data_IF_528691616915
#
_entry.id   IF_528691616915
#
_cell.length_a   1.000
_cell.length_b   1.000
_cell.length_c   1.000
_cell.angle_alpha   90.00
_cell.angle_beta   90.00
_cell.angle_gamma   90.00
#
_symmetry.space_group_name_H-M   'P 1'
#
loop_
_entity.id
_entity.type
_entity.pdbx_description
1 polymer ?
#
# COMPACT_ATOMS: atom_id res chain seq x y z
N UNK A 1 -14.56 1.22 3.11
CA UNK A 1 -14.20 2.33 3.94
C UNK A 1 -13.33 2.73 2.45
N UNK A 2 -12.50 2.02 2.20
CA UNK A 2 -11.96 2.51 0.97
C UNK A 2 -12.71 2.25 -0.61
N UNK A 3 -12.78 2.89 -1.10
CA UNK A 3 -12.89 2.73 -2.88
C UNK A 3 -12.15 2.56 -4.00
N UNK A 4 -11.11 2.72 -3.78
CA UNK A 4 -9.89 2.52 -4.59
C UNK A 4 -10.27 0.73 -5.02
N UNK A 5 -9.75 0.33 -6.42
CA UNK A 5 -10.20 -1.04 -7.43
C UNK A 5 -8.72 -0.89 -7.81
N UNK A 6 -7.37 -0.88 -6.85
CA UNK A 6 -6.12 -0.60 -7.90
C UNK A 6 -5.74 -2.14 -7.77
N UNK A 7 -4.79 -2.55 -8.47
CA UNK A 7 -4.03 -3.78 -8.52
C UNK A 7 -2.10 -3.26 -8.70
N UNK A 8 -1.62 -4.69 -8.93
CA UNK A 8 -0.06 -4.00 -8.97
C UNK A 8 0.59 -3.91 -10.20
N UNK A 9 -0.01 -4.40 -11.14
CA UNK A 9 0.02 -3.87 -12.90
C UNK A 9 -0.40 -2.54 -13.31
N UNK A 10 0.24 -2.26 -14.51
CA UNK A 10 -0.02 -1.25 -15.19
C UNK A 10 -1.82 -0.84 -15.04
N UNK A 11 -1.84 0.25 -14.57
CA UNK A 11 -1.04 1.74 -15.00
C UNK A 11 -0.09 2.25 -13.33
N UNK A 12 -0.56 1.18 -12.53
CA UNK A 12 0.24 1.61 -10.65
C UNK A 12 1.78 1.20 -10.98
N UNK A 13 2.32 0.02 -11.82
CA UNK A 13 3.76 -0.09 -11.72
C UNK A 13 4.36 0.46 -13.44
N UNK A 14 3.40 1.49 -13.46
CA UNK A 14 4.19 2.46 -14.93
C UNK A 14 5.81 3.08 -15.16
N UNK A 15 5.67 3.52 -13.52
CA UNK A 15 6.85 4.23 -13.09
C UNK A 15 7.69 3.35 -12.26
N UNK A 16 7.48 1.58 -11.81
CA UNK A 16 8.18 1.07 -11.41
C UNK A 16 9.22 0.60 -12.36
N UNK A 17 10.72 0.13 -12.20
CA UNK A 17 11.67 -0.44 -12.40
C UNK A 17 11.24 -1.38 -13.63
N UNK A 18 12.51 -1.25 -14.62
CA UNK A 18 12.11 -2.69 -15.86
C UNK A 18 13.26 -3.38 -15.63
N UNK A 19 12.71 -4.44 -15.35
CA UNK A 19 13.87 -5.54 -15.13
C UNK A 19 13.25 -6.62 -16.78
N UNK A 20 14.76 -6.82 -17.32
CA UNK A 20 14.54 -7.87 -18.65
C UNK A 20 13.58 -7.59 -19.32
N UNK A 21 13.45 -5.90 -19.89
CA UNK A 21 12.42 -5.70 -20.93
C UNK A 21 11.10 -5.65 -20.60
N UNK A 22 10.87 -6.15 -19.05
CA UNK A 22 9.33 -6.02 -18.21
C UNK A 22 8.96 -5.36 -16.92
N UNK A 23 8.17 -4.25 -16.82
CA UNK A 23 7.97 -3.97 -15.47
C UNK A 23 7.46 -4.87 -14.93
N UNK A 24 8.30 -4.08 -13.48
CA UNK A 24 8.29 -5.13 -12.12
C UNK A 24 7.00 -4.39 -11.77
N UNK A 25 6.17 -5.20 -10.89
CA UNK A 25 5.21 -5.37 -10.09
C UNK A 25 5.06 -4.11 -8.93
N UNK A 26 3.79 -3.12 -8.61
CA UNK A 26 4.34 -2.15 -7.49
C UNK A 26 4.66 -2.84 -6.08
N UNK A 27 3.97 -3.88 -5.58
CA UNK A 27 4.35 -4.77 -4.18
C UNK A 27 2.58 -4.81 -3.84
N UNK A 28 2.29 -5.11 -3.22
CA UNK A 28 1.26 -5.48 -2.12
C UNK A 28 1.58 -4.67 -0.91
N UNK A 29 2.23 -4.17 0.00
CA UNK A 29 2.40 -3.45 1.15
C UNK A 29 2.74 -2.09 0.22
N UNK A 30 3.49 -1.71 -0.84
CA UNK A 30 3.03 -0.35 -1.52
C UNK A 30 2.22 0.12 -1.94
N UNK A 31 1.52 -0.96 -2.58
CA UNK A 31 0.72 -0.98 -3.25
C UNK A 31 -0.97 -0.32 -2.08
N UNK A 32 -0.95 -1.28 -0.99
CA UNK A 32 -1.98 -1.43 0.02
C UNK A 32 -1.89 0.75 0.63
N UNK A 33 -0.14 0.37 1.30
CA UNK A 33 -0.13 2.13 1.47
C UNK A 33 -0.35 3.38 0.68
N UNK A 34 -0.32 3.28 -0.71
CA UNK A 34 -1.08 4.04 -2.05
C UNK A 34 -2.21 4.31 -1.80
N UNK A 35 -3.04 2.99 -1.54
CA UNK A 35 -4.65 3.16 -1.37
C UNK A 35 -4.97 3.40 -0.36
N UNK A 36 -4.31 3.94 0.80
CA UNK A 36 -4.63 4.35 2.55
C UNK A 36 -3.93 5.93 1.85
N UNK A 37 -2.93 6.39 1.45
CA UNK A 37 -3.08 7.56 1.26
C UNK A 37 -3.61 8.57 0.20
N UNK A 38 -4.18 7.43 -0.55
CA UNK A 38 -5.49 8.19 -1.71
C UNK A 38 -6.59 8.15 -0.49
N UNK A 39 -6.75 7.28 0.27
CA UNK A 39 -7.87 7.86 0.62
C UNK A 39 -8.09 9.32 1.95
N UNK A 40 -7.08 9.46 2.41
CA UNK A 40 -6.46 10.78 3.07
C UNK A 40 -6.37 11.87 2.25
N UNK A 41 -6.58 11.93 1.28
CA UNK A 41 -5.48 12.72 0.09
C UNK A 41 -4.48 13.51 0.79
N UNK A 42 -4.07 12.82 1.40
CA UNK A 42 -2.46 13.10 2.14
C UNK A 42 -1.42 12.28 1.66
N UNK A 43 0.00 12.66 1.18
CA UNK A 43 0.70 13.92 1.90
C UNK A 43 -0.20 14.95 0.62
N UNK A 44 0.20 16.49 1.10
CA UNK A 44 0.07 17.29 -0.23
C UNK A 44 1.42 16.75 -0.81
N UNK A 45 3.07 17.70 -0.14
CA UNK A 45 3.97 16.96 -0.54
C UNK A 45 4.51 16.25 0.40
N UNK A 46 5.88 15.15 0.45
CA UNK A 46 6.48 14.38 1.02
C UNK A 46 7.50 15.13 1.62
N UNK A 47 8.37 14.42 2.00
CA UNK A 47 9.57 15.02 3.35
C UNK A 47 10.66 14.25 3.17
N UNK A 48 12.05 14.85 2.39
CA UNK A 48 13.19 13.85 2.42
C UNK A 48 13.53 13.70 1.25
N UNK A 49 14.73 12.85 1.27
CA UNK A 49 15.08 12.38 0.10
C UNK A 49 14.85 10.55 0.38
N UNK A 50 14.89 9.90 -0.45
CA UNK A 50 15.08 8.09 -0.39
C UNK A 50 15.78 8.05 -1.77
N UNK A 51 16.65 7.03 -1.84
CA UNK A 51 17.11 5.98 -2.38
C UNK A 51 17.08 5.00 -3.03
N UNK A 52 16.52 4.81 -4.07
CA UNK A 52 15.73 2.81 -4.73
C UNK A 52 17.46 2.39 -4.40
N UNK A 53 17.44 1.37 -3.62
CA UNK A 53 18.47 0.93 -3.24
C UNK A 53 18.71 -0.85 -3.71
N UNK A 54 17.52 -1.11 -4.97
CA UNK A 54 17.62 -2.53 -5.26
C UNK A 54 18.33 -2.78 -6.36
N UNK A 55 19.16 -3.58 -6.42
CA UNK A 55 20.63 -3.45 -6.88
C UNK A 55 20.27 -3.90 -8.52
N UNK A 56 19.69 -4.59 -8.55
CA UNK A 56 19.11 -5.03 -10.13
C UNK A 56 18.54 -3.65 -10.99
N UNK A 57 18.04 -2.39 -10.06
CA UNK A 57 17.54 -1.07 -11.11
C UNK A 57 18.56 -0.01 -11.42
N UNK A 58 18.32 0.57 -11.64
CA UNK A 58 18.75 2.04 -11.77
C UNK A 58 18.63 2.96 -10.54
N UNK A 59 19.87 2.92 -9.31
CA UNK A 59 19.26 3.59 -8.97
C UNK A 59 19.17 5.02 -8.48
N UNK A 60 17.31 5.28 -8.73
CA UNK A 60 16.68 6.89 -8.36
C UNK A 60 16.68 6.99 -7.18
N UNK A 61 16.72 8.05 -6.96
CA UNK A 61 17.22 9.19 -5.66
C UNK A 61 15.55 10.01 -6.03
N UNK A 62 14.64 9.76 -5.01
CA UNK A 62 13.38 10.16 -5.20
C UNK A 62 13.87 11.62 -4.04
N UNK A 63 12.69 12.91 -4.30
CA UNK A 63 12.81 13.43 -3.43
C UNK A 63 11.34 14.32 -3.04
N UNK A 64 11.00 13.83 -2.15
CA UNK A 64 9.67 13.47 -1.25
C UNK A 64 9.05 15.01 -1.53
N UNK A 65 10.24 15.73 -1.05
CA UNK A 65 9.77 17.41 -0.53
C UNK A 65 8.77 18.28 -1.75
N UNK A 66 10.05 17.80 -3.01
CA UNK A 66 9.36 18.28 -4.26
C UNK A 66 8.35 17.18 -4.74
N UNK A 67 8.03 16.59 -4.46
CA UNK A 67 6.68 15.32 -5.05
C UNK A 67 5.44 16.19 -4.68
N UNK A 68 4.38 16.21 -5.48
CA UNK A 68 3.22 16.74 -5.52
C UNK A 68 2.64 15.38 -5.69
N UNK A 69 1.30 14.75 -5.37
CA UNK A 69 0.58 14.02 -5.56
C UNK A 69 -1.03 14.38 -6.01
N UNK A 70 -1.14 14.59 -7.07
CA UNK A 70 -2.67 14.95 -7.40
C UNK A 70 -3.70 13.91 -7.61
N UNK A 71 -3.94 13.52 -6.32
CA UNK A 71 -5.29 12.79 -5.75
C UNK A 71 -6.44 13.06 -6.42
N UNK A 72 -6.34 14.35 -7.33
CA UNK A 72 -7.78 14.73 -8.48
C UNK A 72 -7.67 13.75 -9.50
N UNK A 73 -6.77 13.15 -9.80
CA UNK A 73 -6.75 12.50 -10.94
C UNK A 73 -6.20 10.78 -10.19
N UNK A 74 -6.13 11.10 -9.10
CA UNK A 74 -6.27 9.24 -8.99
C UNK A 74 -7.39 8.80 -8.35
N UNK A 75 -8.04 8.36 -10.17
CA UNK A 75 -9.32 7.27 -9.73
C UNK A 75 -9.46 6.80 -9.34
N UNK A 76 -11.13 6.15 -8.92
CA UNK A 76 -11.33 5.01 -7.92
C UNK A 76 -10.47 3.39 -8.65
N UNK A 77 -10.98 3.76 -10.03
CA UNK A 77 -9.91 2.81 -10.93
C UNK A 77 -9.33 3.01 -11.99
N UNK A 78 -8.20 2.28 -12.46
CA UNK A 78 -7.60 2.51 -13.15
C UNK A 78 -7.20 1.44 -14.52
N UNK A 79 -7.15 2.00 -15.55
CA UNK A 79 -6.29 0.54 -16.71
C UNK A 79 -5.67 1.10 -17.23
N UNK A 80 -5.62 0.38 -18.66
CA UNK A 80 -4.47 1.07 -20.27
C UNK A 80 -5.06 2.08 -20.60
N UNK A 81 -6.70 2.08 -20.81
CA UNK A 81 -7.63 2.88 -21.42
C UNK A 81 -7.55 4.51 -20.67
N UNK A 82 -7.03 4.51 -19.44
CA UNK A 82 -7.07 5.45 -18.69
C UNK A 82 -6.36 6.90 -19.02
N UNK A 83 -6.64 7.66 -18.67
CA UNK A 83 -5.65 9.02 -19.29
C UNK A 83 -4.33 9.25 -18.78
N UNK A 84 -3.29 9.87 -19.64
CA UNK A 84 -2.59 9.83 -18.91
C UNK A 84 -1.60 10.73 -17.69
N UNK A 85 -2.75 11.34 -17.07
CA UNK A 85 -2.57 12.34 -16.31
C UNK A 85 -3.20 11.07 -15.03
N UNK A 86 -4.32 10.43 -14.90
CA UNK A 86 -4.60 9.28 -14.45
C UNK A 86 -3.22 8.14 -14.55
N UNK A 87 -3.13 7.80 -15.05
CA UNK A 87 -2.61 6.78 -15.15
C UNK A 87 -0.66 7.44 -14.38
N UNK A 88 -0.52 8.80 -14.81
CA UNK A 88 0.66 9.39 -13.65
C UNK A 88 0.57 9.37 -12.64
N UNK A 89 -0.34 9.92 -12.19
CA UNK A 89 -1.07 10.36 -10.68
C UNK A 89 -0.52 8.78 -9.92
N UNK A 90 -1.74 7.97 -10.14
CA UNK A 90 -1.24 6.47 -9.28
C UNK A 90 -0.33 5.93 -9.72
N UNK A 91 0.70 6.15 -10.55
CA UNK A 91 1.76 5.28 -10.40
C UNK A 91 2.83 5.79 -9.93
N UNK A 92 2.97 7.01 -10.10
CA UNK A 92 3.61 8.04 -8.83
C UNK A 92 3.54 8.08 -7.40
N UNK A 93 2.61 7.63 -7.18
CA UNK A 93 1.99 7.09 -5.54
C UNK A 93 2.37 6.26 -5.19
N UNK A 94 2.12 5.10 -6.26
CA UNK A 94 2.54 3.61 -5.92
C UNK A 94 3.88 3.47 -6.10
N UNK A 95 4.96 4.02 -6.93
CA UNK A 95 6.39 4.03 -7.35
C UNK A 95 7.44 4.55 -5.81
N UNK A 96 6.73 5.84 -5.56
CA UNK A 96 7.37 6.27 -4.50
C UNK A 96 7.09 6.01 -2.79
N UNK A 97 5.62 4.83 -2.48
CA UNK A 97 5.44 4.42 -1.54
C UNK A 97 6.69 2.93 -1.39
N UNK A 98 6.46 2.27 -3.02
CA UNK A 98 7.83 1.61 -2.87
C UNK A 98 9.00 1.49 -2.28
N UNK A 99 9.33 2.91 -3.10
CA UNK A 99 11.20 3.70 -2.82
C UNK A 99 11.55 3.80 -1.21
N UNK A 100 10.41 4.11 -0.87
CA UNK A 100 9.95 5.27 0.77
C UNK A 100 10.37 3.25 1.79
N UNK A 101 9.48 2.46 1.25
CA UNK A 101 9.56 0.87 1.43
C UNK A 101 10.92 0.32 1.52
N UNK A 102 11.82 0.87 0.35
CA UNK A 102 13.01 -0.20 -0.09
C UNK A 102 12.71 -1.08 -0.68
N UNK A 103 11.61 -1.53 -1.38
CA UNK A 103 11.13 -2.62 -1.38
C UNK A 103 11.87 -3.68 -2.62
N UNK A 104 12.01 -4.76 -2.44
CA UNK A 104 12.87 -5.42 -3.96
C UNK A 104 11.71 -5.84 -4.95
N UNK A 105 12.51 -5.15 -5.87
CA UNK A 105 11.06 -4.97 -7.18
C UNK A 105 11.68 -6.27 -7.75
N UNK A 106 10.20 -6.94 -8.25
CA UNK A 106 10.79 -7.95 -9.59
C UNK A 106 9.00 -8.54 -10.04
N UNK A 107 9.30 -8.90 -11.29
CA UNK A 107 8.68 -9.37 -12.08
C UNK A 107 7.57 -9.96 -11.75
N UNK A 108 7.39 -10.97 -11.34
CA UNK A 108 6.73 -12.04 -10.20
C UNK A 108 6.13 -11.50 -8.87
N UNK A 109 6.43 -11.07 -8.19
CA UNK A 109 6.82 -10.52 -7.06
C UNK A 109 7.69 -9.03 -6.34
N UNK A 110 7.33 -8.29 -5.84
CA UNK A 110 7.95 -7.03 -4.97
C UNK A 110 7.44 -7.01 -3.45
N UNK A 111 8.74 -7.23 -2.62
CA UNK A 111 8.59 -7.94 -1.57
C UNK A 111 8.91 -6.51 -0.69
N UNK A 112 8.13 -6.57 0.22
CA UNK A 112 8.33 -5.32 1.35
C UNK A 112 7.87 -5.45 2.71
N UNK A 113 8.42 -5.15 3.62
CA UNK A 113 8.10 -5.31 5.13
C UNK A 113 7.51 -4.31 5.80
N UNK A 114 6.13 -4.40 5.96
CA UNK A 114 5.41 -3.54 6.07
C UNK A 114 5.85 -3.21 7.85
N UNK A 115 6.35 -3.73 8.66
CA UNK A 115 6.81 -3.25 10.18
C UNK A 115 7.58 -2.00 9.67
N UNK A 116 8.41 -1.73 8.93
CA UNK A 116 8.72 -0.44 8.80
C UNK A 116 7.74 0.80 7.81
N UNK A 117 6.58 0.64 8.06
CA UNK A 117 5.26 1.60 7.02
C UNK A 117 5.15 2.59 8.49
N UNK A 118 5.20 2.29 9.82
CA UNK A 118 4.68 3.44 10.91
C UNK A 118 6.01 4.40 11.02
N UNK A 119 7.42 3.97 10.45
CA UNK A 119 8.34 4.91 10.73
C UNK A 119 8.69 5.17 9.24
N UNK A 120 8.15 4.90 8.18
CA UNK A 120 8.36 5.34 6.74
C UNK A 120 7.79 6.59 6.71
N UNK A 121 6.28 6.30 6.61
CA UNK A 121 4.85 7.54 6.44
C UNK A 121 5.06 8.39 7.34
N UNK A 122 5.82 8.54 8.27
CA UNK A 122 6.21 10.06 9.51
C UNK A 122 6.97 10.31 8.46
N UNK A 123 8.21 9.80 8.42
CA UNK A 123 9.87 10.17 7.99
C UNK A 123 9.47 10.85 6.41
N UNK A 124 8.65 10.07 5.51
CA UNK A 124 8.47 10.86 3.96
C UNK A 124 7.01 11.26 3.48
N UNK A 125 6.39 10.71 4.63
CA UNK A 125 4.96 11.09 3.53
C UNK A 125 4.03 12.12 5.00
N UNK A 126 4.36 12.64 5.79
CA UNK A 126 4.30 13.51 6.99
C UNK A 126 2.98 13.34 7.88
N UNK A 127 2.98 11.96 7.68
CA UNK A 127 1.84 11.36 8.78
C UNK A 127 2.30 11.46 10.02
N UNK A 128 1.49 11.59 11.17
CA UNK A 128 2.02 11.56 12.66
C UNK A 128 2.36 10.18 13.13
N UNK A 129 3.28 10.21 13.79
CA UNK A 129 4.26 9.08 14.64
C UNK A 129 2.97 8.55 15.15
N UNK A 130 1.67 8.47 15.73
CA UNK A 130 0.98 7.94 16.14
C UNK A 130 0.53 6.22 15.67
N UNK A 131 0.91 5.62 14.50
CA UNK A 131 0.86 4.87 13.72
C UNK A 131 1.43 3.95 14.87
N UNK A 132 0.72 3.01 15.07
CA UNK A 132 0.97 1.62 15.84
C UNK A 132 0.70 0.03 15.29
N UNK A 133 1.92 -0.46 15.15
CA UNK A 133 2.05 -1.35 14.79
C UNK A 133 1.95 -2.81 15.58
N UNK A 134 0.76 -3.89 15.25
CA UNK A 134 0.39 -4.71 16.32
C UNK A 134 0.78 -6.47 15.65
N UNK A 135 1.14 -7.18 16.48
CA UNK A 135 1.13 -8.50 15.83
C UNK A 135 0.20 -9.51 17.00
N UNK A 136 -0.28 -10.47 15.90
CA UNK A 136 -1.34 -11.31 16.86
C UNK A 136 -1.11 -12.38 17.54
N UNK A 137 0.14 -12.85 17.38
CA UNK A 137 1.07 -13.62 18.15
C UNK A 137 0.78 -13.38 19.86
N UNK A 138 0.80 -11.89 20.33
CA UNK A 138 1.04 -11.66 21.27
C UNK A 138 -0.57 -11.37 21.63
N UNK A 139 -1.21 -11.55 21.10
CA UNK A 139 -3.09 -10.91 21.48
C UNK A 139 -4.15 -12.61 21.64
N UNK A 140 -4.65 -12.13 22.56
CA UNK A 140 -6.05 -13.08 22.44
C UNK A 140 -6.96 -12.87 21.24
N UNK A 141 -7.17 -14.05 20.59
CA UNK A 141 -8.14 -13.56 19.70
C UNK A 141 -9.86 -12.88 19.29
N UNK A 142 -10.20 -12.86 20.69
CA UNK A 142 -11.56 -11.85 21.09
C UNK A 142 -10.89 -10.73 20.77
N UNK A 143 -9.60 -10.34 21.77
CA UNK A 143 -9.27 -9.11 21.78
C UNK A 143 -8.59 -8.46 20.87
N UNK A 144 -8.14 -8.94 19.34
CA UNK A 144 -7.32 -8.97 18.42
C UNK A 144 -8.77 -8.33 17.38
N UNK A 145 -9.84 -9.10 17.36
CA UNK A 145 -11.28 -8.74 16.94
C UNK A 145 -11.46 -7.59 17.41
N UNK A 146 -12.03 -7.90 18.46
CA UNK A 146 -12.25 -6.24 19.45
C UNK A 146 -11.11 -4.99 18.86
N UNK A 147 -10.16 -5.44 19.09
CA UNK A 147 -8.98 -4.16 18.28
C UNK A 147 -9.69 -3.74 17.26
N UNK A 148 -9.40 -4.69 16.07
CA UNK A 148 -9.96 -4.12 14.60
C UNK A 148 -11.41 -3.52 15.00
N UNK A 149 -12.47 -3.98 15.27
CA UNK A 149 -13.76 -3.55 14.89
C UNK A 149 -13.90 -2.41 15.83
N UNK A 150 -12.79 -1.71 16.71
CA UNK A 150 -12.87 -0.39 17.27
C UNK A 150 -12.27 0.54 16.54
N UNK A 151 -11.36 0.14 15.61
CA UNK A 151 -10.67 0.20 15.00
C UNK A 151 -11.23 0.91 13.89
N UNK A 152 -12.03 -0.31 13.52
CA UNK A 152 -13.21 0.49 12.20
C UNK A 152 -13.91 1.32 12.67
N UNK A 153 -14.93 1.57 13.63
CA UNK A 153 -15.95 1.76 14.30
C UNK A 153 -15.01 3.48 14.09
N UNK A 154 -14.10 3.60 14.63
CA UNK A 154 -12.98 4.97 14.17
C UNK A 154 -12.75 5.77 12.95
N UNK A 155 -13.59 4.92 11.89
CA UNK A 155 -13.02 5.37 10.48
C UNK A 155 -12.11 5.00 10.16
N UNK A 156 -11.04 3.91 10.49
CA UNK A 156 -9.62 3.73 10.49
C UNK A 156 -9.54 2.73 9.52
N UNK A 157 -9.15 2.76 8.84
CA UNK A 157 -8.81 1.32 7.67
C UNK A 157 -7.41 1.04 8.13
N UNK A 158 -7.16 -0.48 8.00
CA UNK A 158 -6.07 -0.88 8.54
C UNK A 158 -5.29 -1.68 7.92
N UNK A 159 -3.89 -1.56 8.09
CA UNK A 159 -2.73 -2.10 6.82
C UNK A 159 -2.79 -3.39 7.39
N UNK A 160 -3.08 -4.89 6.95
CA UNK A 160 -2.98 -5.90 7.33
C UNK A 160 -2.15 -7.08 6.71
N UNK A 161 -1.35 -7.62 7.05
CA UNK A 161 -0.44 -8.19 6.67
C UNK A 161 -0.07 -10.16 6.97
N UNK A 162 -0.77 -10.52 6.34
CA UNK A 162 -0.62 -12.06 6.94
C UNK A 162 -0.01 -13.26 6.15
N UNK A 163 0.13 -14.49 6.34
CA UNK A 163 0.82 -15.26 5.60
C UNK A 163 -0.52 -16.49 5.17
N UNK A 164 -0.67 -17.07 4.36
CA UNK A 164 -1.45 -18.26 4.18
C UNK A 164 -1.64 -19.38 5.32
N UNK A 165 -0.19 -19.42 5.75
CA UNK A 165 -0.21 -20.88 6.78
C UNK A 165 1.63 -19.83 7.37
N UNK A 166 1.89 -20.93 8.61
CA UNK A 166 2.94 -21.08 9.11
C UNK A 166 4.38 -21.48 8.51
N UNK A 167 4.49 -22.34 7.02
CA UNK A 167 5.24 -22.69 6.26
C UNK A 167 5.51 -21.65 4.80
N UNK A 168 4.67 -20.97 4.61
CA UNK A 168 4.56 -19.90 3.77
C UNK A 168 5.79 -18.96 4.64
N UNK A 169 6.49 -18.80 3.36
CA UNK A 169 7.29 -17.86 3.28
C UNK A 169 7.17 -16.25 3.02
N UNK A 170 5.64 -16.46 1.92
CA UNK A 170 5.00 -15.07 1.39
C UNK A 170 3.82 -14.49 2.51
N UNK A 171 4.71 -13.31 2.70
CA UNK A 171 3.58 -12.60 2.88
C UNK A 171 2.61 -11.68 2.33
N UNK A 172 1.19 -11.30 2.18
CA UNK A 172 0.41 -10.57 1.88
C UNK A 172 -0.24 -9.30 2.91
N UNK A 173 0.57 -8.75 2.53
CA UNK A 173 -0.47 -7.25 2.75
C UNK A 173 -1.58 -6.51 2.17
N UNK A 174 -2.99 -6.58 3.09
CA UNK A 174 -4.42 -5.95 2.27
C UNK A 174 -4.82 -5.21 3.16
N UNK A 175 -6.10 -4.26 2.79
CA UNK A 175 -6.77 -3.65 3.95
C UNK A 175 -7.89 -3.68 4.23
N UNK A 176 -8.02 -3.90 5.72
CA UNK A 176 -8.98 -4.05 6.28
C UNK A 176 -10.16 -2.82 6.37
N UNK A 177 -10.94 -2.81 6.09
CA UNK A 177 -11.60 -1.31 5.39
C UNK A 177 -13.05 -1.25 5.73
N UNK A 178 -13.61 -2.04 6.28
CA UNK A 178 -14.97 -2.80 6.74
C UNK A 178 -15.27 -3.74 7.78
N UNK A 179 -16.49 -3.87 8.43
CA UNK A 179 -16.87 -5.19 9.21
C UNK A 179 -18.51 -5.36 9.19
N UNK A 180 -18.99 -6.44 9.24
CA UNK A 180 -19.95 -7.05 9.72
C UNK A 180 -21.00 -7.13 11.04
N UNK A 181 -21.48 -6.25 11.67
CA UNK A 181 -21.92 -6.38 12.97
C UNK A 181 -22.05 -7.26 13.73
N UNK A 182 -22.46 -8.37 12.81
CA UNK A 182 -23.48 -9.35 13.14
C UNK A 182 -23.16 -11.10 12.85
N UNK A 183 -21.55 -10.59 12.56
CA UNK A 183 -20.95 -11.86 12.11
C UNK A 183 -19.76 -12.13 12.26
N UNK A 184 -18.99 -11.47 12.94
CA UNK A 184 -17.57 -11.11 13.01
C UNK A 184 -16.57 -11.08 11.74
N UNK A 185 -17.13 -10.83 10.41
CA UNK A 185 -16.50 -10.96 9.41
C UNK A 185 -16.46 -9.60 8.90
N UNK A 186 -14.90 -9.36 8.38
CA UNK A 186 -14.27 -8.18 7.82
C UNK A 186 -14.35 -8.19 6.17
N UNK A 187 -14.30 -6.90 5.82
CA UNK A 187 -14.11 -6.69 4.32
C UNK A 187 -12.58 -6.51 4.29
N UNK A 188 -11.88 -7.16 3.24
CA UNK A 188 -10.75 -6.98 2.57
C UNK A 188 -10.62 -6.63 1.70
N UNK A 189 -9.62 -5.36 1.57
CA UNK A 189 -9.65 -5.13 0.27
C UNK A 189 -8.05 -5.63 -0.45
N UNK A 190 -8.03 -6.61 -1.56
CA UNK A 190 -6.76 -7.41 -1.87
C UNK A 190 -6.11 -6.51 -2.55
N UNK A 191 -5.98 -5.49 -3.33
CA UNK A 191 -5.25 -4.46 -4.12
C UNK A 191 -5.27 -5.47 -5.32
N UNK A 192 -5.88 -6.00 -6.01
CA UNK A 192 -6.52 -7.25 -6.93
C UNK A 192 -7.65 -6.47 -7.90
N UNK A 193 -7.86 -5.65 -8.08
CA UNK A 193 -9.01 -5.05 -9.20
C UNK A 193 -10.27 -5.60 -8.53
N UNK A 194 -10.62 -4.87 -7.76
CA UNK A 194 -11.59 -4.97 -6.98
C UNK A 194 -12.29 -6.20 -6.25
N UNK A 195 -11.33 -7.05 -5.81
CA UNK A 195 -11.61 -8.44 -5.14
C UNK A 195 -11.19 -7.71 -3.58
N UNK A 196 -12.60 -8.21 -3.26
CA UNK A 196 -12.74 -7.85 -1.70
C UNK A 196 -13.58 -9.34 -0.80
N UNK A 197 -13.35 -9.84 -0.64
CA UNK A 197 -13.36 -11.00 0.43
C UNK A 197 -14.39 -10.44 1.99
N UNK A 198 -15.05 -11.14 2.12
CA UNK A 198 -15.47 -10.90 4.21
C UNK A 198 -15.21 -12.43 4.31
N UNK A 199 -14.22 -12.25 5.08
CA UNK A 199 -13.50 -13.28 6.06
C UNK A 199 -13.79 -13.20 7.25
#
# INVERSE_FOLDING_TARGET
MIKTEWNQYYPFNKKCPVITDTLSLVGCTPLAMSQLMRKWEWPINGIGLNTDSWPETSLETIDFSTAIYDYNNMARFADSSSSAAIQNAVSTLSYHAGVALNVSYGIRATSGDDKYIPNIISTHFNYTSQLKSKAMEYTDLSFWIDSLKTTMISGTPVLYSAKWDTEDTSWHTWIVDGYKTLEDQFHFNMGWWSESICL
#
